data_IF_403642906656
#
_entry.id   IF_403642906656
#
_cell.length_a   1.000
_cell.length_b   1.000
_cell.length_c   1.000
_cell.angle_alpha   90.00
_cell.angle_beta   90.00
_cell.angle_gamma   90.00
#
_symmetry.space_group_name_H-M   'P 1'
#
loop_
_entity.id
_entity.type
_entity.pdbx_description
1 polymer ?
#
# COMPACT_ATOMS: atom_id res chain seq x y z
N UNK A 1 -34.05 50.00 2.47
CA UNK A 1 -32.99 48.19 2.95
C UNK A 1 -34.57 47.31 2.66
N UNK A 2 -35.70 47.60 3.03
CA UNK A 2 -36.85 46.62 2.54
C UNK A 2 -37.12 46.08 1.07
N UNK A 3 -37.45 47.07 0.49
CA UNK A 3 -37.43 47.09 -0.74
C UNK A 3 -36.45 46.30 -1.73
N UNK A 4 -35.13 46.32 -1.33
CA UNK A 4 -34.02 45.59 -2.11
C UNK A 4 -34.16 44.06 -1.61
N UNK A 5 -34.63 43.65 -0.23
CA UNK A 5 -35.01 42.30 0.33
C UNK A 5 -35.93 41.93 -0.50
N UNK A 6 -37.17 42.67 -0.57
CA UNK A 6 -38.49 41.99 -1.53
C UNK A 6 -38.10 41.77 -2.84
N UNK A 7 -37.34 42.20 -3.61
CA UNK A 7 -37.21 42.43 -4.63
C UNK A 7 -36.07 40.85 -4.73
N UNK A 8 -34.81 40.75 -4.27
CA UNK A 8 -33.96 39.88 -4.22
C UNK A 8 -34.67 38.50 -3.50
N UNK A 9 -35.79 38.48 -2.48
CA UNK A 9 -36.48 37.53 -1.99
C UNK A 9 -37.18 36.65 -3.19
N UNK A 10 -37.76 37.86 -3.95
CA UNK A 10 -38.53 37.69 -5.25
C UNK A 10 -37.94 36.76 -6.25
N UNK A 11 -36.66 37.69 -7.14
CA UNK A 11 -35.52 37.02 -8.10
C UNK A 11 -34.88 35.41 -7.46
N UNK A 12 -34.73 35.60 -6.34
CA UNK A 12 -34.28 34.11 -5.66
C UNK A 12 -35.31 33.31 -5.77
N UNK A 13 -36.33 33.18 -5.61
CA UNK A 13 -37.52 32.56 -5.30
C UNK A 13 -37.31 31.79 -6.83
N UNK A 14 -37.76 33.01 -7.56
CA UNK A 14 -37.72 32.40 -9.27
C UNK A 14 -36.70 31.78 -10.02
N UNK A 15 -35.35 32.16 -9.64
CA UNK A 15 -34.18 31.14 -9.55
C UNK A 15 -34.55 29.97 -9.16
N UNK A 16 -34.95 29.88 -7.85
CA UNK A 16 -35.40 28.54 -7.19
C UNK A 16 -36.21 27.11 -7.73
N UNK A 17 -37.54 27.99 -8.35
CA UNK A 17 -38.41 27.34 -9.27
C UNK A 17 -38.28 26.88 -10.90
N UNK A 18 -36.48 27.37 -11.49
CA UNK A 18 -35.80 27.36 -12.41
C UNK A 18 -35.03 26.33 -12.36
N UNK A 19 -35.63 25.35 -11.56
CA UNK A 19 -34.78 23.56 -11.25
C UNK A 19 -33.79 23.21 -12.91
N UNK A 20 -33.96 23.34 -14.01
CA UNK A 20 -32.92 22.73 -14.79
C UNK A 20 -32.17 23.92 -14.75
N UNK A 21 -32.18 25.04 -14.98
CA UNK A 21 -31.02 25.95 -14.20
C UNK A 21 -29.92 25.75 -13.33
N UNK A 22 -30.89 25.83 -12.36
CA UNK A 22 -29.81 25.31 -11.17
C UNK A 22 -29.31 24.18 -10.73
N UNK A 23 -29.83 22.82 -11.42
CA UNK A 23 -29.16 21.98 -11.43
C UNK A 23 -28.19 22.29 -12.57
N UNK A 24 -28.23 22.12 -13.28
CA UNK A 24 -27.16 22.69 -14.52
C UNK A 24 -25.88 23.28 -13.66
N UNK A 25 -26.34 25.07 -12.70
CA UNK A 25 -25.58 25.96 -12.97
C UNK A 25 -24.38 24.96 -11.35
N UNK A 26 -25.83 24.63 -10.59
CA UNK A 26 -24.73 23.97 -9.29
C UNK A 26 -24.11 22.76 -9.46
N UNK A 27 -25.33 21.64 -9.79
CA UNK A 27 -24.42 20.25 -9.73
C UNK A 27 -23.01 20.54 -11.33
N UNK A 28 -23.12 20.85 -11.97
CA UNK A 28 -21.78 20.56 -13.14
C UNK A 28 -20.95 21.19 -12.98
N UNK A 29 -21.22 23.09 -12.57
CA UNK A 29 -20.34 23.71 -12.50
C UNK A 29 -19.51 23.50 -11.17
N UNK A 30 -19.86 23.85 -10.02
CA UNK A 30 -18.60 24.25 -8.85
C UNK A 30 -19.19 22.47 -7.54
N UNK A 31 -20.12 21.95 -7.63
CA UNK A 31 -20.45 20.52 -7.16
C UNK A 31 -19.60 19.44 -7.44
N UNK A 32 -19.49 19.01 -8.94
CA UNK A 32 -19.31 17.65 -9.37
C UNK A 32 -17.95 17.83 -9.10
N UNK A 33 -17.01 18.18 -9.50
CA UNK A 33 -15.79 18.66 -8.87
C UNK A 33 -14.87 17.68 -7.72
N UNK A 34 -15.29 18.55 -6.83
CA UNK A 34 -15.73 18.30 -5.56
C UNK A 34 -16.20 17.29 -4.50
N UNK A 35 -17.25 16.91 -5.07
CA UNK A 35 -17.87 15.54 -5.61
C UNK A 35 -17.06 14.45 -5.51
N UNK A 36 -16.22 13.99 -7.40
CA UNK A 36 -15.92 13.35 -7.35
C UNK A 36 -14.70 13.38 -7.03
N UNK A 37 -13.89 14.69 -6.67
CA UNK A 37 -13.13 14.57 -5.79
C UNK A 37 -12.90 13.56 -4.44
N UNK A 38 -13.86 14.09 -3.41
CA UNK A 38 -14.17 13.25 -2.53
C UNK A 38 -14.58 11.61 -2.41
N UNK A 39 -15.27 11.48 -3.65
CA UNK A 39 -15.74 9.66 -3.99
C UNK A 39 -14.15 9.18 -4.27
N UNK A 40 -13.20 9.49 -5.22
CA UNK A 40 -12.18 9.40 -5.38
C UNK A 40 -10.88 9.31 -4.13
N UNK A 41 -11.21 9.95 -3.67
CA UNK A 41 -10.32 10.20 -2.45
C UNK A 41 -10.71 9.21 -1.35
N UNK A 42 -12.30 8.90 -0.90
CA UNK A 42 -12.88 7.69 0.04
C UNK A 42 -12.34 6.25 -0.57
N UNK A 43 -12.57 6.19 -2.37
CA UNK A 43 -11.59 4.91 -2.55
C UNK A 43 -10.52 4.54 -2.07
N UNK A 44 -9.59 5.46 -2.29
CA UNK A 44 -8.32 5.74 -1.99
C UNK A 44 -7.72 5.44 -0.92
N UNK A 45 -8.25 6.13 0.42
CA UNK A 45 -8.89 5.74 1.90
C UNK A 45 -8.83 4.04 2.12
N UNK A 46 -10.15 3.74 1.84
CA UNK A 46 -10.30 2.42 1.91
C UNK A 46 -9.60 1.54 1.38
N UNK A 47 -8.93 1.69 0.42
CA UNK A 47 -7.77 0.68 -0.75
C UNK A 47 -6.81 0.62 0.34
N UNK A 48 -6.50 2.06 0.73
CA UNK A 48 -5.15 2.49 1.57
C UNK A 48 -5.16 1.51 2.95
N UNK A 49 -6.33 1.74 3.86
CA UNK A 49 -6.48 1.22 5.34
C UNK A 49 -6.82 -0.33 4.39
N UNK A 50 -7.39 -1.07 3.89
CA UNK A 50 -7.54 -2.30 3.70
C UNK A 50 -6.29 -3.33 3.21
N UNK A 51 -5.70 -2.39 2.63
CA UNK A 51 -3.75 -2.78 2.28
C UNK A 51 -2.82 -3.06 3.48
N UNK A 52 -2.97 -1.67 4.28
CA UNK A 52 -2.15 -1.14 5.36
C UNK A 52 -2.21 -2.47 6.38
N UNK A 53 -3.82 -3.14 7.03
CA UNK A 53 -3.66 -3.40 7.64
C UNK A 53 -3.85 -5.05 7.36
N UNK A 54 -3.09 -5.65 6.05
CA UNK A 54 -2.61 -6.82 5.53
C UNK A 54 -1.45 -7.34 6.31
N UNK A 55 -1.46 -8.81 7.15
CA UNK A 55 -0.05 -8.93 7.44
C UNK A 55 1.14 -9.26 5.97
N UNK A 56 2.29 -8.86 6.18
CA UNK A 56 3.29 -8.91 5.04
C UNK A 56 3.53 -10.37 4.90
N UNK A 57 3.51 -11.01 3.92
CA UNK A 57 3.42 -12.80 3.57
C UNK A 57 4.77 -12.81 3.24
N UNK A 58 6.32 -13.23 3.49
CA UNK A 58 7.36 -13.37 3.10
C UNK A 58 7.88 -14.73 3.06
N UNK A 59 7.90 -15.52 1.92
CA UNK A 59 8.49 -16.49 1.60
C UNK A 59 9.72 -16.70 1.55
N UNK A 60 10.87 -17.17 2.82
CA UNK A 60 11.87 -17.42 3.06
C UNK A 60 12.38 -18.75 2.91
N UNK A 61 13.44 -19.01 1.73
CA UNK A 61 14.24 -19.78 1.65
C UNK A 61 15.47 -20.07 2.74
N UNK A 62 15.57 -20.94 2.76
CA UNK A 62 16.89 -21.76 4.13
C UNK A 62 16.36 -20.85 5.43
N UNK A 63 15.51 -20.67 5.81
CA UNK A 63 15.19 -19.91 7.20
C UNK A 63 15.76 -20.69 8.51
N UNK A 64 15.89 -21.60 8.46
CA UNK A 64 16.77 -22.81 9.21
C UNK A 64 18.25 -22.06 9.71
N UNK A 65 18.61 -21.55 8.44
CA UNK A 65 20.22 -20.42 8.80
C UNK A 65 19.95 -19.38 9.60
N UNK A 66 18.95 -19.15 10.30
CA UNK A 66 18.73 -17.41 10.74
C UNK A 66 17.65 -17.19 11.76
N UNK A 67 17.70 -18.59 12.56
CA UNK A 67 16.47 -18.53 13.00
C UNK A 67 15.81 -16.86 14.06
N UNK A 68 17.11 -16.28 14.84
CA UNK A 68 16.64 -15.02 15.03
C UNK A 68 16.10 -13.93 13.72
N UNK A 69 16.98 -13.95 13.02
CA UNK A 69 15.99 -13.07 11.82
C UNK A 69 14.45 -13.49 11.98
N UNK A 70 14.26 -15.19 11.56
CA UNK A 70 12.78 -15.26 11.53
C UNK A 70 12.10 -14.45 13.14
N UNK A 71 11.91 -14.76 13.66
CA UNK A 71 11.82 -13.95 15.35
C UNK A 71 12.05 -12.91 15.26
N UNK A 72 12.63 -12.18 14.53
CA UNK A 72 12.79 -10.51 14.49
C UNK A 72 11.36 -10.09 13.40
N UNK A 73 11.17 -11.22 12.67
CA UNK A 73 10.68 -10.33 10.91
C UNK A 73 8.85 -10.84 11.36
N UNK A 74 8.54 -12.47 12.95
CA UNK A 74 7.53 -12.14 12.85
C UNK A 74 7.15 -11.20 14.30
N UNK A 75 8.28 -10.76 14.94
CA UNK A 75 7.76 -10.15 16.40
C UNK A 75 7.72 -8.67 15.28
N UNK A 76 8.06 -8.10 14.25
CA UNK A 76 7.80 -7.00 13.07
C UNK A 76 6.41 -7.15 12.73
N UNK A 77 5.47 -8.23 12.71
CA UNK A 77 3.76 -8.76 11.72
C UNK A 77 4.12 -9.12 10.59
N UNK A 78 5.27 -9.67 10.16
CA UNK A 78 5.59 -10.19 9.02
C UNK A 78 5.70 -12.18 9.44
N UNK A 79 4.61 -12.66 8.14
CA UNK A 79 3.94 -13.63 8.21
C UNK A 79 5.15 -14.55 7.71
N UNK A 80 6.10 -15.38 8.20
CA UNK A 80 6.49 -15.82 7.78
C UNK A 80 6.58 -16.97 7.19
N UNK A 81 6.62 -17.66 5.37
CA UNK A 81 6.21 -18.77 4.89
C UNK A 81 7.46 -19.31 4.40
N UNK A 82 7.79 -20.70 5.39
CA UNK A 82 9.08 -21.25 4.77
C UNK A 82 8.87 -22.42 3.49
N UNK A 83 9.69 -22.14 2.69
CA UNK A 83 10.14 -23.18 1.43
C UNK A 83 11.09 -22.91 0.79
N UNK A 84 11.48 -24.52 0.35
CA UNK A 84 12.47 -24.71 -0.22
C UNK A 84 13.00 -24.72 -1.56
N UNK A 85 13.45 -23.35 -1.75
CA UNK A 85 13.42 -22.77 -2.94
C UNK A 85 15.34 -22.29 -3.46
N UNK A 86 15.65 -23.10 -4.36
CA UNK A 86 17.24 -22.55 -4.61
C UNK A 86 16.64 -20.95 -5.53
N UNK A 87 17.85 -20.28 -5.98
CA UNK A 87 17.61 -19.49 -6.91
C UNK A 87 16.96 -19.27 -8.01
N UNK A 88 17.15 -20.57 -8.72
CA UNK A 88 15.92 -20.48 -9.83
C UNK A 88 14.62 -20.71 -9.46
N UNK A 89 14.00 -21.59 -9.03
CA UNK A 89 12.91 -21.82 -7.96
C UNK A 89 12.27 -20.40 -7.64
N UNK A 90 13.34 -19.76 -6.63
CA UNK A 90 12.50 -18.58 -6.39
C UNK A 90 12.41 -17.28 -7.28
N UNK A 91 13.22 -17.42 -8.58
CA UNK A 91 12.83 -16.59 -9.45
C UNK A 91 11.81 -17.02 -10.15
N UNK A 92 11.49 -18.17 -10.52
CA UNK A 92 10.23 -18.62 -11.57
C UNK A 92 9.02 -18.68 -10.42
N UNK A 93 8.92 -19.01 -8.84
CA UNK A 93 7.88 -18.51 -8.06
C UNK A 93 7.25 -16.95 -7.60
N UNK A 94 7.85 -16.21 -8.38
CA UNK A 94 8.02 -14.80 -7.91
C UNK A 94 7.41 -14.37 -9.34
N UNK A 95 8.09 -15.28 -10.48
CA UNK A 95 7.38 -14.80 -11.90
C UNK A 95 6.25 -14.94 -12.27
N UNK A 96 5.93 -16.00 -11.38
CA UNK A 96 4.39 -16.88 -11.41
C UNK A 96 3.52 -16.23 -10.65
N UNK A 97 4.02 -15.36 -10.25
CA UNK A 97 2.70 -14.77 -8.75
C UNK A 97 2.83 -16.09 -7.53
N UNK A 98 3.52 -16.70 -7.63
CA UNK A 98 3.05 -17.67 -6.30
C UNK A 98 3.33 -17.01 -5.19
N UNK A 99 4.67 -16.05 -4.65
CA UNK A 99 4.79 -15.28 -3.74
C UNK A 99 5.36 -14.01 -4.03
N UNK A 100 4.82 -13.01 -3.32
CA UNK A 100 5.48 -11.81 -3.87
C UNK A 100 6.73 -11.32 -3.43
N UNK A 101 6.88 -11.82 -2.44
CA UNK A 101 8.82 -11.60 -1.72
C UNK A 101 8.97 -13.06 -1.35
N UNK A 102 10.25 -13.16 -2.21
CA UNK A 102 10.69 -14.31 -1.26
C UNK A 102 12.38 -13.87 -1.17
N UNK A 103 12.67 -14.17 0.22
CA UNK A 103 14.05 -14.02 0.57
C UNK A 103 14.74 -15.59 0.88
N UNK A 104 16.06 -15.09 0.52
CA UNK A 104 16.70 -15.98 0.62
C UNK A 104 17.77 -15.74 1.45
N UNK A 105 18.47 -16.65 2.43
CA UNK A 105 19.28 -16.41 3.66
C UNK A 105 20.58 -17.44 3.05
N UNK A 106 21.60 -16.78 3.10
CA UNK A 106 22.88 -17.27 2.66
C UNK A 106 23.28 -18.26 3.62
N UNK A 107 24.26 -19.24 3.36
CA UNK A 107 24.80 -20.08 4.11
C UNK A 107 25.87 -19.43 4.71
N UNK A 108 26.63 -18.56 4.95
CA UNK A 108 27.49 -17.48 5.67
C UNK A 108 26.92 -16.88 6.84
N UNK A 109 25.81 -16.68 6.71
CA UNK A 109 24.98 -15.82 7.51
C UNK A 109 24.79 -15.59 9.14
N UNK A 110 25.00 -16.71 9.64
CA UNK A 110 24.93 -17.47 10.87
C UNK A 110 26.81 -16.63 11.66
N UNK A 111 27.56 -16.82 10.95
CA UNK A 111 29.26 -16.94 10.50
C UNK A 111 29.24 -15.64 10.82
N UNK A 112 28.66 -14.69 9.97
CA UNK A 112 29.12 -13.11 9.48
C UNK A 112 28.77 -12.53 10.53
N UNK A 113 27.11 -12.69 10.77
CA UNK A 113 26.31 -12.26 11.66
C UNK A 113 27.37 -12.29 13.10
N UNK A 114 28.03 -13.70 13.68
CA UNK A 114 28.59 -13.55 15.05
C UNK A 114 29.88 -12.70 14.92
N UNK A 115 30.60 -13.24 13.83
CA UNK A 115 32.09 -12.38 13.29
C UNK A 115 31.72 -10.75 13.32
N UNK A 116 30.12 -9.91 13.67
CA UNK A 116 30.11 -8.90 13.30
C UNK A 116 30.31 -8.12 12.21
N UNK A 117 30.20 -8.66 10.82
CA UNK A 117 30.05 -8.54 9.88
C UNK A 117 28.40 -8.26 9.23
N UNK A 118 28.71 -7.10 8.16
CA UNK A 118 27.19 -7.69 7.96
C UNK A 118 27.12 -8.87 6.89
N UNK A 119 25.91 -9.42 6.90
CA UNK A 119 25.11 -10.46 6.76
C UNK A 119 23.85 -10.34 5.73
N UNK A 120 24.66 -10.80 4.39
CA UNK A 120 23.68 -10.42 3.21
C UNK A 120 22.43 -11.33 3.17
N UNK A 121 21.29 -10.98 3.17
CA UNK A 121 19.73 -11.44 2.85
C UNK A 121 19.70 -10.40 1.17
N UNK A 122 19.23 -12.20 0.59
CA UNK A 122 18.87 -11.59 -1.04
C UNK A 122 17.42 -11.79 -0.90
N UNK A 123 16.73 -10.67 -1.10
CA UNK A 123 15.38 -10.58 -1.48
C UNK A 123 14.74 -10.40 -2.44
N UNK A 124 13.73 -11.19 -3.28
CA UNK A 124 13.35 -10.91 -4.85
C UNK A 124 11.99 -10.14 -4.65
N UNK A 125 11.42 -9.43 -5.47
CA UNK A 125 10.19 -8.95 -5.82
C UNK A 125 10.10 -9.41 -7.48
N UNK A 126 8.57 -9.34 -8.02
CA UNK A 126 8.37 -8.61 -9.17
C UNK A 126 8.47 -7.36 -9.09
N UNK A 127 8.71 -6.76 -10.25
CA UNK A 127 8.57 -5.19 -10.68
C UNK A 127 7.45 -5.15 -11.16
N UNK A 128 6.20 -6.78 -12.02
CA UNK A 128 5.33 -6.24 -12.67
C UNK A 128 3.47 -6.11 -12.06
N UNK A 129 3.93 -5.41 -10.50
CA UNK A 129 2.70 -5.41 -10.14
C UNK A 129 3.13 -4.25 -8.99
N UNK A 130 2.10 -3.29 -8.53
CA UNK A 130 2.00 -2.18 -7.93
C UNK A 130 2.91 -2.78 -6.50
N UNK A 131 1.80 -3.78 -6.25
CA UNK A 131 1.65 -4.81 -4.95
C UNK A 131 3.12 -5.00 -4.50
N UNK A 132 4.23 -5.34 -5.24
CA UNK A 132 5.28 -6.18 -4.84
C UNK A 132 5.83 -5.02 -4.96
N UNK A 133 6.02 -3.96 -6.05
CA UNK A 133 7.07 -2.56 -5.52
C UNK A 133 6.99 -2.45 -4.29
N UNK A 134 5.49 -1.60 -4.03
CA UNK A 134 5.34 -1.42 -2.50
C UNK A 134 5.75 -2.22 -1.14
N UNK A 135 5.58 -3.33 -1.39
CA UNK A 135 6.25 -4.98 -0.80
C UNK A 135 7.79 -4.62 -0.14
N UNK A 136 8.17 -4.06 -1.26
CA UNK A 136 10.00 -3.84 -1.56
C UNK A 136 10.21 -2.74 -0.84
N UNK A 137 9.40 -1.77 -0.85
CA UNK A 137 9.41 -0.65 0.04
C UNK A 137 9.31 -0.69 1.71
N UNK A 138 7.93 -1.39 1.75
CA UNK A 138 7.63 -1.56 2.87
C UNK A 138 9.02 -2.32 4.19
N UNK A 139 9.25 -3.79 3.25
CA UNK A 139 10.12 -3.84 3.77
C UNK A 139 11.61 -3.52 4.20
N UNK A 140 12.20 -2.66 2.95
CA UNK A 140 13.37 -1.84 3.31
C UNK A 140 13.25 -0.68 4.17
N UNK A 141 11.69 -0.43 4.21
CA UNK A 141 11.80 0.57 5.50
C UNK A 141 11.91 0.40 6.85
N UNK A 142 11.23 -1.17 7.09
CA UNK A 142 11.46 -1.57 8.60
C UNK A 142 12.89 -1.80 8.85
N UNK A 143 14.18 -1.93 7.50
CA UNK A 143 15.36 -2.11 8.00
C UNK A 143 16.03 -1.17 8.37
N UNK A 144 15.72 0.05 7.90
CA UNK A 144 16.38 1.64 8.30
C UNK A 144 15.66 2.05 9.56
N UNK A 145 14.77 1.95 10.20
CA UNK A 145 14.05 2.43 11.65
C UNK A 145 14.97 1.50 12.71
N UNK A 146 15.16 0.42 12.32
CA UNK A 146 15.91 -0.28 13.23
C UNK A 146 17.36 -0.43 13.81
N UNK A 147 18.19 0.80 13.17
CA UNK A 147 19.37 1.10 13.07
C UNK A 147 19.51 2.84 14.25
#
# INVERSE_FOLDING_TARGET
MRALLTVFAKEFRENLRERRTLISALVLGPLLGPLLFAGGLSLRIERGAAESDRPITLAVAHGERAPNLLSFLREHGIEVRPVDYDAAAARAAVRAHRHELVLAVSEDFAARLEGGTPAPVLLRSSSSTPRSSRGCARSRAASIRSL
#
